data_IF_517764606976
#
_entry.id   IF_517764606976
#
_cell.length_a   1.000
_cell.length_b   1.000
_cell.length_c   1.000
_cell.angle_alpha   90.00
_cell.angle_beta   90.00
_cell.angle_gamma   90.00
#
_symmetry.space_group_name_H-M   'P 1'
#
loop_
_entity.id
_entity.type
_entity.pdbx_description
1 polymer ?
#
# COMPACT_ATOMS: atom_id res chain seq x y z
N UNK A 1 -32.56 -12.71 30.72
CA UNK A 1 -31.37 -13.62 30.41
C UNK A 1 -30.23 -13.82 31.50
N UNK A 2 -30.16 -15.38 30.81
CA UNK A 2 -29.24 -16.42 31.86
C UNK A 2 -28.00 -16.14 31.77
N UNK A 3 -27.09 -17.11 32.49
CA UNK A 3 -25.42 -16.69 32.27
C UNK A 3 -25.17 -17.49 31.14
N UNK A 4 -25.74 -18.51 30.93
CA UNK A 4 -25.60 -19.15 29.19
C UNK A 4 -25.99 -18.47 28.21
N UNK A 5 -27.10 -17.44 28.17
CA UNK A 5 -27.37 -16.54 27.06
C UNK A 5 -26.22 -15.53 26.79
N UNK A 6 -25.63 -15.07 27.79
CA UNK A 6 -24.65 -14.06 28.02
C UNK A 6 -23.04 -14.66 26.94
N UNK A 7 -23.41 -16.10 27.37
CA UNK A 7 -21.84 -16.64 27.32
C UNK A 7 -21.47 -17.11 25.75
N UNK A 8 -22.90 -17.44 25.06
CA UNK A 8 -23.71 -17.82 23.91
C UNK A 8 -22.97 -16.54 22.83
N UNK A 9 -23.99 -14.74 23.31
CA UNK A 9 -23.79 -13.86 22.75
C UNK A 9 -22.20 -13.32 22.45
N UNK A 10 -21.80 -13.57 23.91
CA UNK A 10 -19.75 -13.35 23.62
C UNK A 10 -19.05 -14.28 22.67
N UNK A 11 -19.51 -15.72 22.34
CA UNK A 11 -18.98 -16.28 21.68
C UNK A 11 -18.94 -16.14 20.02
N UNK A 12 -20.28 -15.63 19.95
CA UNK A 12 -20.83 -15.15 18.49
C UNK A 12 -20.30 -13.96 18.31
N UNK A 13 -19.91 -13.00 18.85
CA UNK A 13 -19.10 -11.55 18.95
C UNK A 13 -17.65 -11.50 18.67
N UNK A 14 -17.49 -12.16 19.35
CA UNK A 14 -15.46 -13.44 19.10
C UNK A 14 -15.28 -13.58 17.87
N UNK A 15 -16.31 -14.61 17.40
CA UNK A 15 -16.34 -15.52 16.13
C UNK A 15 -16.12 -13.83 14.94
N UNK A 16 -17.40 -13.50 15.16
CA UNK A 16 -17.26 -12.63 14.12
C UNK A 16 -16.65 -11.08 13.82
N UNK A 17 -15.48 -11.22 15.07
CA UNK A 17 -14.29 -10.41 14.68
C UNK A 17 -13.44 -11.08 14.42
N UNK A 18 -13.41 -12.70 14.18
CA UNK A 18 -12.07 -12.88 13.36
C UNK A 18 -11.87 -12.90 11.80
N UNK A 19 -13.36 -13.17 11.63
CA UNK A 19 -13.94 -13.10 10.06
C UNK A 19 -13.32 -11.61 9.09
N UNK A 20 -12.92 -10.74 9.60
CA UNK A 20 -12.30 -9.34 9.28
C UNK A 20 -11.20 -9.09 8.76
N UNK A 21 -10.43 -9.98 8.74
CA UNK A 21 -8.74 -10.66 9.08
C UNK A 21 -8.17 -10.39 6.86
N UNK A 22 -8.71 -9.91 6.32
CA UNK A 22 -8.34 -9.69 5.00
C UNK A 22 -7.88 -8.44 5.07
N UNK A 23 -6.68 -8.86 3.77
CA UNK A 23 -6.01 -7.36 3.99
C UNK A 23 -6.81 -6.24 2.68
N UNK A 24 -6.56 -4.90 2.77
CA UNK A 24 -7.48 -4.11 1.90
C UNK A 24 -6.99 -4.23 0.46
N UNK A 25 -7.83 -4.53 -0.63
CA UNK A 25 -6.83 -3.82 -1.81
C UNK A 25 -6.01 -2.98 -2.49
N UNK A 26 -5.09 -2.78 -2.21
CA UNK A 26 -4.08 -2.04 -2.58
C UNK A 26 -4.57 -1.01 -3.92
N UNK A 27 -4.38 0.38 -4.05
CA UNK A 27 -4.64 0.93 -4.60
C UNK A 27 -3.65 0.82 -6.49
N UNK A 28 -4.18 1.19 -7.34
CA UNK A 28 -3.44 1.16 -8.73
C UNK A 28 -2.14 1.54 -8.45
N UNK A 29 -1.81 3.21 -8.33
CA UNK A 29 -0.83 3.56 -8.05
C UNK A 29 0.20 2.89 -7.72
N UNK A 30 -0.31 2.25 -6.08
CA UNK A 30 0.75 1.11 -5.62
C UNK A 30 1.30 -0.10 -6.18
N UNK A 31 0.16 -0.43 -6.97
CA UNK A 31 0.87 -1.68 -8.04
C UNK A 31 1.87 -1.20 -9.13
N UNK A 32 1.07 0.08 -10.12
CA UNK A 32 1.51 -0.15 -11.36
C UNK A 32 3.06 1.05 -10.95
N UNK A 33 3.17 1.41 -10.17
CA UNK A 33 4.64 2.28 -9.80
C UNK A 33 5.98 1.78 -10.02
N UNK A 34 5.47 0.35 -8.74
CA UNK A 34 6.49 -0.45 -8.39
C UNK A 34 7.41 -1.03 -9.91
N UNK A 35 8.55 -0.73 -10.03
CA UNK A 35 9.21 -2.02 -10.99
C UNK A 35 9.45 -3.33 -10.69
N UNK A 36 8.96 -3.78 -12.45
CA UNK A 36 9.31 -5.43 -11.37
C UNK A 36 9.97 -6.14 -11.27
N UNK A 37 11.22 -5.30 -10.90
CA UNK A 37 12.71 -5.88 -10.59
C UNK A 37 12.51 -5.77 -9.01
N UNK A 38 11.74 -4.97 -8.72
CA UNK A 38 11.84 -4.44 -7.05
C UNK A 38 10.77 -5.10 -6.75
N UNK A 39 9.17 -5.97 -6.87
CA UNK A 39 8.71 -6.85 -6.66
C UNK A 39 9.18 -8.04 -6.02
N UNK A 40 8.52 -7.43 -4.75
CA UNK A 40 8.70 -8.55 -3.11
C UNK A 40 7.47 -9.58 -3.27
N UNK A 41 7.82 -10.82 -3.60
CA UNK A 41 6.66 -12.07 -3.35
C UNK A 41 5.85 -12.08 -2.36
N UNK A 42 4.83 -11.97 -2.57
CA UNK A 42 3.49 -11.87 -1.55
C UNK A 42 2.56 -12.83 -1.45
N UNK A 43 2.51 -13.70 -2.65
CA UNK A 43 1.72 -14.96 -2.92
C UNK A 43 2.17 -16.50 -2.90
N UNK A 44 1.58 -17.45 -2.83
CA UNK A 44 2.21 -18.61 -3.25
C UNK A 44 2.20 -18.98 -4.74
N UNK A 45 2.84 -19.77 -5.20
CA UNK A 45 2.91 -20.53 -6.64
C UNK A 45 0.80 -20.89 -7.18
N UNK A 46 0.73 -19.86 -8.29
CA UNK A 46 -0.39 -20.72 -8.92
C UNK A 46 -1.79 -19.29 -8.20
N UNK A 47 -0.78 -19.03 -7.33
CA UNK A 47 -2.34 -17.71 -6.64
C UNK A 47 -2.61 -17.38 -7.53
N UNK A 48 -4.46 -16.94 -7.73
CA UNK A 48 -5.08 -16.39 -8.40
C UNK A 48 -5.09 -14.89 -8.29
N UNK A 49 -5.34 -13.92 -9.35
CA UNK A 49 -5.71 -12.51 -9.30
C UNK A 49 -6.49 -12.19 -7.90
N UNK A 50 -7.19 -12.78 -7.45
CA UNK A 50 -8.65 -12.01 -6.77
C UNK A 50 -8.00 -12.78 -5.26
N UNK A 51 -7.49 -14.25 -5.33
CA UNK A 51 -6.41 -14.23 -4.35
C UNK A 51 -5.37 -13.55 -3.71
N UNK A 52 -4.54 -13.12 -4.39
CA UNK A 52 -3.55 -11.92 -4.35
C UNK A 52 -3.77 -10.33 -3.81
N UNK A 53 -5.42 -9.93 -4.65
CA UNK A 53 -5.55 -8.67 -4.14
C UNK A 53 -6.74 -9.35 -2.56
N UNK A 54 -7.16 -9.70 -2.26
CA UNK A 54 -7.84 -10.33 -1.08
C UNK A 54 -6.78 -10.72 -0.03
N UNK A 55 -5.84 -10.96 -0.41
CA UNK A 55 -4.48 -10.86 0.83
C UNK A 55 -3.62 -9.71 0.54
N UNK A 56 -4.29 -8.40 0.34
CA UNK A 56 -3.70 -6.91 0.05
C UNK A 56 -2.90 -6.37 -0.33
N UNK A 57 -2.04 -7.29 -1.69
CA UNK A 57 -1.17 -7.64 -2.42
C UNK A 57 -1.67 -7.26 -4.06
N UNK A 58 -0.68 -7.15 -4.91
CA UNK A 58 -0.90 -6.78 -6.02
C UNK A 58 -0.83 -7.45 -6.95
N UNK A 59 -1.27 -7.65 -7.81
CA UNK A 59 -1.19 -9.08 -9.15
C UNK A 59 -1.00 -8.02 -10.50
N UNK A 60 0.14 -8.45 -11.27
CA UNK A 60 0.39 -8.55 -12.58
C UNK A 60 1.67 -9.85 -13.20
N UNK A 61 0.52 -10.51 -14.21
CA UNK A 61 1.76 -11.53 -15.06
C UNK A 61 2.05 -11.13 -16.38
N UNK A 62 2.21 -9.72 -16.49
CA UNK A 62 2.49 -9.03 -18.09
C UNK A 62 4.22 -9.40 -18.32
N UNK A 63 4.50 -9.51 -16.24
CA UNK A 63 5.91 -9.34 -16.64
C UNK A 63 6.92 -10.96 -16.15
N UNK A 64 7.50 -11.54 -17.13
CA UNK A 64 8.03 -12.99 -16.78
C UNK A 64 9.23 -12.65 -16.33
N UNK A 65 9.62 -13.79 -15.31
CA UNK A 65 10.93 -14.04 -14.38
C UNK A 65 10.35 -12.98 -13.10
N UNK A 66 9.53 -12.18 -12.48
CA UNK A 66 9.64 -11.63 -11.56
C UNK A 66 7.84 -12.04 -11.13
N UNK A 67 7.98 -11.96 -9.66
CA UNK A 67 6.68 -11.92 -9.11
C UNK A 67 5.53 -12.00 -9.14
N UNK A 68 4.26 -12.51 -9.82
CA UNK A 68 3.23 -12.02 -10.21
C UNK A 68 2.27 -11.10 -9.01
N UNK A 69 2.18 -12.01 -7.58
CA UNK A 69 1.71 -11.62 -6.39
C UNK A 69 2.69 -11.02 -5.99
N UNK A 70 2.66 -9.74 -5.43
CA UNK A 70 3.97 -8.91 -5.20
C UNK A 70 2.76 -8.18 -4.01
N UNK A 71 3.83 -7.51 -2.80
CA UNK A 71 3.81 -6.79 -2.19
C UNK A 71 3.76 -4.69 -2.70
N UNK A 72 2.95 -4.01 -2.41
CA UNK A 72 2.38 -3.15 -2.70
C UNK A 72 3.43 -2.16 -2.35
N UNK A 73 3.94 -0.83 -3.25
CA UNK A 73 4.04 0.44 -2.62
C UNK A 73 3.45 0.62 -1.29
N UNK A 74 3.91 1.42 -0.57
CA UNK A 74 3.52 1.86 1.25
C UNK A 74 2.43 3.06 0.77
N UNK A 75 1.42 2.51 1.50
CA UNK A 75 -0.13 3.33 1.26
C UNK A 75 0.64 4.88 1.87
N UNK A 76 0.24 6.46 1.16
CA UNK A 76 0.53 7.72 1.29
C UNK A 76 -1.16 8.60 1.67
N UNK A 77 -0.98 9.14 2.31
CA UNK A 77 -2.13 10.52 2.08
C UNK A 77 -2.89 10.49 0.84
N UNK A 78 -2.12 10.59 0.11
CA UNK A 78 -2.57 10.55 -1.33
C UNK A 78 -2.26 9.70 -2.16
N UNK A 79 -2.94 9.27 -3.32
CA UNK A 79 -2.02 8.40 -4.25
C UNK A 79 -1.31 9.01 -5.29
N UNK A 80 -1.29 10.63 -5.23
CA UNK A 80 -0.45 11.10 -6.10
C UNK A 80 1.00 11.21 -5.51
N UNK A 81 1.13 10.63 -4.15
CA UNK A 81 2.49 10.72 -3.21
C UNK A 81 2.64 9.12 -3.43
N UNK A 82 2.13 8.78 -3.78
CA UNK A 82 2.74 6.70 -3.82
C UNK A 82 3.85 6.57 -4.89
N UNK A 83 4.75 6.33 -4.68
CA UNK A 83 5.69 6.11 -5.59
C UNK A 83 6.98 5.51 -5.13
N UNK A 84 8.21 4.57 -6.03
CA UNK A 84 9.16 4.25 -5.26
C UNK A 84 10.34 5.35 -5.06
N UNK A 85 10.95 4.92 -4.15
CA UNK A 85 11.95 6.19 -3.41
C UNK A 85 12.86 7.11 -4.65
N UNK A 86 13.02 6.03 -5.40
CA UNK A 86 14.39 6.59 -6.39
C UNK A 86 13.83 7.47 -7.60
N UNK A 87 11.98 7.39 -7.31
CA UNK A 87 11.57 8.36 -8.27
C UNK A 87 11.12 9.83 -7.53
N UNK A 88 11.60 10.09 -6.48
CA UNK A 88 11.12 11.07 -5.37
C UNK A 88 11.97 12.24 -6.08
N UNK A 89 11.38 13.08 -6.67
CA UNK A 89 12.24 14.27 -7.21
C UNK A 89 11.75 15.39 -6.03
N UNK A 90 12.79 16.05 -5.66
CA UNK A 90 13.51 16.91 -4.27
C UNK A 90 12.22 18.21 -4.71
N UNK A 91 11.39 18.42 -3.77
CA UNK A 91 10.67 20.06 -3.61
C UNK A 91 10.70 20.72 -2.38
N UNK A 92 12.01 20.29 -1.49
CA UNK A 92 12.20 21.16 -0.38
C UNK A 92 13.75 21.30 -0.43
N UNK A 93 14.04 21.46 0.63
CA UNK A 93 15.40 21.72 1.24
C UNK A 93 15.15 21.06 2.41
N UNK A 94 16.79 21.04 3.40
CA UNK A 94 17.16 20.06 4.59
C UNK A 94 16.45 20.60 5.95
N UNK A 95 15.44 19.84 6.04
CA UNK A 95 15.13 20.08 7.17
C UNK A 95 13.69 20.73 7.20
N UNK A 96 13.28 20.97 6.42
CA UNK A 96 11.71 21.48 5.81
C UNK A 96 11.33 20.64 6.27
N UNK A 97 10.13 21.57 7.28
CA UNK A 97 8.86 20.91 8.42
C UNK A 97 7.96 19.97 7.39
N UNK A 98 6.69 19.11 7.73
CA UNK A 98 5.74 18.49 7.26
C UNK A 98 4.67 19.60 6.49
N UNK A 99 4.66 20.46 6.93
CA UNK A 99 3.65 21.71 7.01
C UNK A 99 4.18 22.69 6.00
N UNK A 100 5.36 22.62 6.19
CA UNK A 100 5.74 23.68 4.85
C UNK A 100 6.14 23.48 3.61
N UNK A 101 5.81 21.63 3.61
CA UNK A 101 6.12 21.08 2.20
C UNK A 101 4.77 20.40 1.77
N UNK A 102 3.96 20.37 2.81
CA UNK A 102 2.57 20.72 2.42
C UNK A 102 2.16 22.14 1.56
N UNK A 103 2.26 22.84 2.12
CA UNK A 103 2.24 24.68 1.55
C UNK A 103 2.70 24.79 0.47
N UNK A 104 3.90 24.24 0.17
CA UNK A 104 4.22 24.10 -1.06
C UNK A 104 3.53 23.11 -2.76
N UNK A 105 2.80 22.15 -1.96
CA UNK A 105 1.87 21.13 -2.58
C UNK A 105 2.54 20.41 -3.04
N UNK A 106 3.41 19.89 -1.59
CA UNK A 106 4.32 18.70 -2.52
C UNK A 106 4.15 17.19 -1.15
N UNK A 107 4.41 16.24 -1.41
CA UNK A 107 4.51 14.99 -0.68
C UNK A 107 5.83 15.44 0.18
N UNK A 108 5.34 15.03 1.59
CA UNK A 108 6.07 14.71 2.50
C UNK A 108 6.60 13.58 3.19
N UNK A 109 7.72 12.67 3.25
CA UNK A 109 7.64 11.41 4.03
C UNK A 109 9.35 11.17 4.08
N UNK A 110 9.47 11.28 5.58
CA UNK A 110 10.69 11.00 6.24
C UNK A 110 11.06 9.57 7.12
N UNK A 111 10.64 8.35 6.47
CA UNK A 111 10.72 7.05 6.85
C UNK A 111 12.14 6.33 6.42
N UNK A 112 12.78 7.00 5.26
CA UNK A 112 13.63 6.72 4.91
C UNK A 112 15.18 7.86 4.37
N UNK A 113 16.17 7.39 5.02
CA UNK A 113 17.32 8.80 5.66
C UNK A 113 17.91 8.53 3.84
N UNK A 114 18.39 9.69 3.72
CA UNK A 114 19.43 10.32 2.30
C UNK A 114 18.81 10.43 0.91
N UNK A 115 17.50 10.45 1.49
CA UNK A 115 16.54 10.70 0.07
C UNK A 115 15.88 12.09 0.33
N UNK A 116 15.22 13.17 -0.47
CA UNK A 116 14.07 13.71 -0.30
C UNK A 116 12.81 13.62 0.42
N UNK A 117 12.84 14.19 1.34
CA UNK A 117 11.66 13.77 2.24
C UNK A 117 10.47 15.16 1.85
N UNK A 118 10.64 15.71 1.24
CA UNK A 118 9.67 16.70 0.57
C UNK A 118 10.16 16.21 -0.85
N UNK A 119 8.41 15.86 -1.54
CA UNK A 119 8.98 15.33 -3.11
C UNK A 119 7.71 15.85 -4.17
N UNK A 120 7.86 16.07 -5.41
CA UNK A 120 6.67 16.31 -5.37
C UNK A 120 5.56 15.17 -6.49
N UNK A 121 4.53 15.67 -6.26
CA UNK A 121 3.29 14.78 -6.51
C UNK A 121 3.84 14.26 -7.93
N UNK A 122 3.15 12.66 -8.37
CA UNK A 122 3.24 12.33 -10.01
C UNK A 122 1.26 12.43 -10.12
N UNK A 123 0.62 13.24 -11.33
CA UNK A 123 -0.63 12.67 -11.51
C UNK A 123 -0.62 11.25 -11.69
N UNK A 124 -1.55 10.56 -11.54
CA UNK A 124 -2.42 9.44 -10.69
C UNK A 124 -3.22 8.92 -12.56
N UNK A 125 -3.24 9.59 -13.75
CA UNK A 125 -4.27 9.27 -14.67
C UNK A 125 -3.12 8.03 -15.25
N UNK A 126 -1.87 7.81 -14.95
CA UNK A 126 -1.10 6.84 -15.66
C UNK A 126 -0.97 5.34 -14.37
N UNK A 127 -1.73 5.50 -13.57
CA UNK A 127 -2.18 4.15 -12.10
C UNK A 127 -3.02 3.09 -12.72
N UNK A 128 -2.69 1.93 -12.81
CA UNK A 128 -3.28 0.74 -13.04
C UNK A 128 -3.04 -0.72 -12.37
N UNK A 129 -3.53 -1.59 -12.44
CA UNK A 129 -3.52 -2.71 -12.10
C UNK A 129 -3.04 -3.99 -13.52
#
# INVERSE_FOLDING_TARGET
MGPRDAQLLAVLLVLGLCALAGGEKPSPCQCSRLSPQKRKNCGFPGITSDQCFDKGCCFDSRVAGVPWCFEPLPKQESEQCVMEVSARRDCGYRGISPEECASRNCCFSNLIFEVPWCFYPKSVEDCHY
#
